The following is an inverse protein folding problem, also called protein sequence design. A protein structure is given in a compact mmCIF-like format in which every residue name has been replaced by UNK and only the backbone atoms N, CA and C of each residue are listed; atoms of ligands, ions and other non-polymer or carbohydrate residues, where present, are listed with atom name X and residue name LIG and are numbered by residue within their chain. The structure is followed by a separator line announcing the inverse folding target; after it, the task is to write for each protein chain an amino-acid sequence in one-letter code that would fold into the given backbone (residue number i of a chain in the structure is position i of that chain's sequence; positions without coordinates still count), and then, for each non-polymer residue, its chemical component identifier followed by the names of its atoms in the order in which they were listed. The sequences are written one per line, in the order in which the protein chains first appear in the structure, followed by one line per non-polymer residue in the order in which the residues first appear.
data_IF_887381684145
#
_entry.id   IF_887381684145
#
_cell.length_a   1.000
_cell.length_b   1.000
_cell.length_c   1.000
_cell.angle_alpha   90.00
_cell.angle_beta   90.00
_cell.angle_gamma   90.00
#
_symmetry.space_group_name_H-M   'P 1'
#
loop_
_entity.id
_entity.type
_entity.pdbx_description
1 polymer ?
#
# COMPACT_ATOMS: atom_id res chain seq x y z
N UNK A 1 -17.69 1.14 11.56
CA UNK A 1 -17.25 0.74 10.38
C UNK A 1 -16.63 -0.73 11.00
N UNK A 2 -15.21 -0.64 10.43
CA UNK A 2 -14.52 -2.12 10.00
C UNK A 2 -14.18 -3.12 11.55
N UNK A 3 -14.44 -2.60 12.70
CA UNK A 3 -14.44 -3.41 13.78
C UNK A 3 -12.96 -3.41 14.74
N UNK A 4 -12.30 -2.94 13.74
CA UNK A 4 -10.78 -2.74 13.70
C UNK A 4 -10.37 -2.05 15.32
N UNK A 5 -9.15 -2.90 15.93
CA UNK A 5 -9.08 -2.54 17.49
C UNK A 5 -8.48 -0.90 17.55
N UNK A 6 -9.20 -0.45 18.62
CA UNK A 6 -8.62 1.07 18.99
C UNK A 6 -6.65 0.92 19.29
N UNK A 7 -6.15 2.08 18.15
CA UNK A 7 -4.68 1.96 18.48
C UNK A 7 -4.32 1.27 17.09
N UNK A 8 -5.17 0.37 16.35
CA UNK A 8 -4.27 -0.06 14.82
C UNK A 8 -4.23 0.88 13.79
N UNK A 9 -2.61 1.22 13.65
CA UNK A 9 -2.19 2.26 13.48
C UNK A 9 -2.57 1.90 11.37
N UNK A 10 -3.36 3.28 10.76
CA UNK A 10 -3.63 3.52 9.08
C UNK A 10 -2.75 2.41 8.00
N UNK A 11 -2.84 3.02 6.78
CA UNK A 11 -2.36 3.66 6.08
C UNK A 11 -2.91 4.99 5.60
N UNK A 12 -1.56 5.59 4.61
CA UNK A 12 -1.82 7.03 3.91
C UNK A 12 -2.52 6.58 2.67
N UNK A 13 -3.23 7.34 1.92
CA UNK A 13 -3.81 7.12 0.05
C UNK A 13 -3.68 8.52 -0.26
N UNK A 14 -2.87 8.68 -1.28
CA UNK A 14 -3.03 9.51 -2.16
C UNK A 14 -2.09 8.96 -3.72
N UNK A 15 -1.67 10.42 -4.33
CA UNK A 15 -1.37 10.17 -6.11
C UNK A 15 0.23 9.78 -5.92
N UNK A 16 0.79 8.95 -6.42
CA UNK A 16 2.24 9.02 -6.13
C UNK A 16 2.60 10.04 -6.43
N UNK A 17 2.83 11.23 -6.42
CA UNK A 17 3.65 12.74 -6.61
C UNK A 17 3.75 13.16 -5.08
N UNK A 18 2.41 12.51 -4.10
CA UNK A 18 2.30 13.34 -2.69
C UNK A 18 2.97 11.93 -2.00
N UNK A 19 4.00 11.15 -2.42
CA UNK A 19 4.24 9.93 -1.53
C UNK A 19 5.77 10.71 -0.77
N UNK A 20 6.64 11.56 -1.18
CA UNK A 20 7.89 12.67 -0.40
C UNK A 20 7.07 13.21 0.81
N UNK A 21 5.48 13.73 0.28
CA UNK A 21 4.81 14.53 1.67
C UNK A 21 4.79 14.08 2.56
N UNK A 22 4.54 12.66 2.90
CA UNK A 22 4.67 11.61 3.99
C UNK A 22 5.64 10.95 4.29
N UNK A 23 6.59 10.77 3.29
CA UNK A 23 7.59 9.54 3.86
C UNK A 23 9.11 10.75 4.04
N UNK A 24 9.54 10.71 5.01
CA UNK A 24 11.03 11.62 5.31
C UNK A 24 11.87 10.16 4.44
N UNK A 25 12.62 10.34 3.01
CA UNK A 25 13.08 9.59 2.17
C UNK A 25 15.00 9.98 2.21
N UNK A 26 14.91 11.55 3.02
CA UNK A 26 16.58 11.42 3.32
C UNK A 26 17.28 11.12 4.31
N UNK A 27 16.10 10.45 5.60
CA UNK A 27 16.44 9.79 6.76
C UNK A 27 16.75 7.97 6.14
N UNK A 28 16.40 7.67 4.89
CA UNK A 28 16.97 6.24 4.68
C UNK A 28 18.34 5.72 4.05
N UNK A 29 18.91 4.80 4.07
CA UNK A 29 20.18 4.82 3.84
C UNK A 29 20.72 4.44 2.62
N UNK A 30 19.92 4.92 1.87
CA UNK A 30 20.11 5.29 0.50
C UNK A 30 19.47 6.66 0.16
N UNK A 31 20.33 6.59 -1.28
CA UNK A 31 19.87 8.57 -1.52
C UNK A 31 18.70 8.79 -2.00
N UNK A 32 18.17 10.05 -1.77
CA UNK A 32 16.29 10.70 -2.03
C UNK A 32 16.28 9.81 -3.82
N UNK A 33 17.60 10.56 -4.46
CA UNK A 33 17.20 10.17 -6.09
C UNK A 33 16.82 8.34 -6.18
N UNK A 34 17.75 7.96 -5.70
CA UNK A 34 17.10 5.98 -5.32
C UNK A 34 15.91 5.65 -4.69
N UNK A 35 15.89 6.53 -3.97
CA UNK A 35 14.74 5.78 -3.25
C UNK A 35 13.09 6.54 -3.80
N UNK A 36 13.18 7.57 -4.60
CA UNK A 36 12.38 8.22 -5.78
C UNK A 36 12.03 7.83 -6.75
N UNK A 37 13.42 6.77 -7.63
CA UNK A 37 13.80 5.94 -8.72
C UNK A 37 12.85 4.74 -8.64
N UNK A 38 13.24 4.13 -7.56
CA UNK A 38 12.51 2.96 -7.20
C UNK A 38 10.91 2.92 -7.26
N UNK A 39 10.60 4.24 -6.45
CA UNK A 39 9.12 4.59 -5.72
C UNK A 39 8.54 5.18 -7.34
N UNK A 40 8.85 5.50 -8.14
CA UNK A 40 8.39 5.53 -9.28
C UNK A 40 8.41 4.58 -10.38
N UNK A 41 9.32 3.79 -10.47
CA UNK A 41 9.14 2.37 -10.89
C UNK A 41 8.17 1.66 -10.81
N UNK A 42 8.16 1.12 -9.20
CA UNK A 42 7.31 0.32 -8.91
C UNK A 42 5.75 0.77 -9.17
N UNK A 43 5.44 2.46 -8.92
CA UNK A 43 4.26 3.13 -9.03
C UNK A 43 4.28 2.91 -10.58
N UNK A 44 4.95 2.87 -11.45
CA UNK A 44 4.67 2.94 -13.13
C UNK A 44 4.28 1.43 -13.49
N UNK A 45 4.61 0.03 -12.53
CA UNK A 45 4.01 -0.97 -13.28
C UNK A 45 2.54 -1.25 -12.31
N UNK A 46 2.40 -0.64 -11.27
CA UNK A 46 0.70 -0.30 -10.80
C UNK A 46 0.53 0.09 -9.25
N UNK A 47 -0.31 -0.44 -8.46
CA UNK A 47 -1.10 0.09 -7.18
C UNK A 47 -0.12 -0.92 -6.03
N UNK A 48 0.54 -0.15 -5.32
CA UNK A 48 2.19 -0.45 -4.31
C UNK A 48 1.53 0.39 -3.24
N UNK A 49 2.41 0.00 -2.20
CA UNK A 49 2.60 0.36 -0.97
C UNK A 49 4.15 0.61 -0.54
N UNK A 50 4.74 1.49 0.68
CA UNK A 50 5.59 2.09 0.51
C UNK A 50 5.53 2.41 2.24
N UNK A 51 6.56 1.49 3.20
CA UNK A 51 6.78 1.86 4.47
C UNK A 51 8.41 2.37 4.51
N UNK A 52 8.23 4.03 4.86
CA UNK A 52 9.72 4.39 4.91
C UNK A 52 9.58 5.66 6.29
N UNK A 53 10.27 6.22 6.76
CA UNK A 53 10.62 7.07 7.78
C UNK A 53 9.52 7.76 7.86
N UNK A 54 9.24 8.62 9.29
CA UNK A 54 7.34 9.62 9.34
C UNK A 54 8.16 10.67 8.26
N UNK A 55 7.60 11.66 7.46
CA UNK A 55 7.44 13.19 7.94
C UNK A 55 7.19 13.77 9.00
N UNK A 56 7.39 14.75 9.33
CA UNK A 56 7.83 15.81 10.89
C UNK A 56 5.87 16.13 10.76
N UNK A 57 5.20 15.85 11.77
CA UNK A 57 3.84 16.91 11.91
C UNK A 57 2.55 15.77 11.47
N UNK A 58 3.19 14.34 11.10
CA UNK A 58 1.88 13.28 10.88
C UNK A 58 1.05 13.17 12.21
N UNK A 59 -0.24 13.08 12.01
CA UNK A 59 -0.94 12.02 13.26
C UNK A 59 -0.48 10.95 13.05
N UNK A 60 -0.71 10.38 15.22
CA UNK A 60 0.07 9.41 15.30
C UNK A 60 -0.87 7.85 15.25
N UNK A 61 -1.93 8.35 14.30
CA UNK A 61 -2.49 7.35 14.20
C UNK A 61 -2.59 7.07 12.36
N UNK A 62 -1.80 7.60 11.67
CA UNK A 62 -0.91 7.06 10.26
C UNK A 62 0.65 6.51 10.93
N UNK A 63 1.37 7.36 12.02
CA UNK A 63 2.77 7.01 12.27
C UNK A 63 2.88 5.90 13.27
N UNK A 64 3.70 4.44 12.93
CA UNK A 64 4.27 3.35 13.67
C UNK A 64 5.58 3.94 14.35
N UNK A 65 5.95 3.68 15.53
CA UNK A 65 6.69 3.44 16.66
C UNK A 65 7.81 2.09 16.35
N UNK A 66 8.82 1.80 15.61
CA UNK A 66 9.38 0.26 15.95
C UNK A 66 10.76 0.79 16.43
N UNK A 67 11.58 0.61 17.09
CA UNK A 67 12.42 0.90 18.35
C UNK A 67 12.75 2.63 17.94
N UNK A 68 14.02 3.08 17.56
CA UNK A 68 14.30 5.00 17.45
C UNK A 68 13.65 5.17 16.37
N UNK A 69 12.73 4.35 15.28
CA UNK A 69 12.58 4.58 13.94
C UNK A 69 10.47 4.84 14.10
N UNK A 70 9.88 6.13 13.96
CA UNK A 70 8.58 6.67 13.49
C UNK A 70 8.57 6.47 11.89
N UNK A 71 7.63 5.64 11.41
CA UNK A 71 7.31 4.92 10.08
C UNK A 71 6.28 5.27 9.60
N UNK A 72 6.08 5.81 8.67
CA UNK A 72 4.51 5.92 8.09
C UNK A 72 4.45 5.41 6.61
N UNK A 73 3.14 4.38 6.12
CA UNK A 73 2.90 3.80 5.04
C UNK A 73 1.71 4.46 4.66
N UNK A 74 2.40 4.38 3.00
CA UNK A 74 1.49 5.40 1.79
C UNK A 74 1.32 3.30 1.06
N UNK A 75 0.11 3.78 0.78
CA UNK A 75 -0.41 2.52 -0.87
C UNK A 75 -1.44 3.76 -1.55
N UNK A 76 -0.26 3.37 -2.68
CA UNK A 76 -1.19 4.30 -3.97
C UNK A 76 -1.24 3.75 -5.23
N UNK A 77 -2.51 3.99 -6.41
CA UNK A 77 -2.84 3.21 -7.09
C UNK A 77 -1.93 3.20 -8.20
N UNK A 78 -0.66 3.32 -8.16
CA UNK A 78 0.35 3.77 -9.18
C UNK A 78 0.15 5.02 -10.20
N UNK A 79 0.64 5.10 -11.55
CA UNK A 79 0.92 6.45 -12.35
C UNK A 79 -0.40 6.17 -12.73
N UNK A 80 -0.62 5.20 -13.86
CA UNK A 80 -1.91 5.51 -14.53
C UNK A 80 -3.57 5.34 -14.22
N UNK A 81 -3.87 5.35 -13.03
CA UNK A 81 -4.31 5.08 -12.21
C UNK A 81 -5.52 6.53 -12.19
N UNK A 82 -7.35 6.18 -13.03
CA UNK A 82 -7.95 7.83 -13.24
C UNK A 82 -7.56 8.33 -11.78
N UNK A 83 -7.99 7.13 -10.43
CA UNK A 83 -8.70 7.47 -9.28
C UNK A 83 -7.50 9.40 -8.90
N UNK A 84 -6.34 9.09 -9.46
CA UNK A 84 -5.51 10.08 -8.98
C UNK A 84 -5.65 11.18 -9.20
N UNK A 85 -6.60 11.24 -10.41
CA UNK A 85 -7.62 13.42 -10.27
C UNK A 85 -8.30 13.53 -9.02
N UNK A 86 -8.86 11.93 -8.38
CA UNK A 86 -9.99 12.57 -6.99
C UNK A 86 -9.13 12.57 -5.95
N UNK A 87 -7.96 11.64 -5.94
CA UNK A 87 -7.26 11.46 -4.68
C UNK A 87 -6.50 13.12 -4.33
N UNK A 88 -5.86 13.68 -5.77
CA UNK A 88 -5.15 14.56 -5.81
C UNK A 88 -6.18 15.88 -5.10
N UNK A 89 -7.54 16.00 -5.60
CA UNK A 89 -8.49 17.27 -5.11
C UNK A 89 -8.92 16.84 -3.84
N UNK A 90 -9.08 15.10 -3.34
CA UNK A 90 -9.28 15.26 -1.96
C UNK A 90 -7.95 15.30 -0.91
N UNK A 91 -7.19 15.31 -0.89
CA UNK A 91 -5.90 15.66 -0.19
C UNK A 91 -5.72 17.28 -0.42
N UNK A 92 -5.78 17.89 -1.52
CA UNK A 92 -5.54 19.43 -1.20
C UNK A 92 -6.46 20.02 -0.49
N UNK A 93 -7.86 19.31 -0.21
CA UNK A 93 -9.42 19.65 0.92
C UNK A 93 -8.77 19.62 2.06
N UNK A 94 -8.22 18.36 2.21
CA UNK A 94 -8.07 17.26 3.87
C UNK A 94 -6.76 17.64 4.22
N UNK A 95 -5.74 17.55 3.27
CA UNK A 95 -4.41 16.89 3.36
C UNK A 95 -4.19 15.24 3.25
N UNK A 96 -3.72 14.55 4.39
CA UNK A 96 -3.58 13.21 3.54
C UNK A 96 -4.44 12.08 3.91
N UNK A 97 -4.73 11.25 3.35
CA UNK A 97 -6.00 10.43 3.51
C UNK A 97 -5.66 9.36 4.12
N UNK A 98 -6.45 9.12 5.15
CA UNK A 98 -6.79 7.90 6.08
C UNK A 98 -7.06 6.67 5.01
N UNK A 99 -6.46 5.40 5.33
CA UNK A 99 -6.96 4.40 4.14
C UNK A 99 -6.40 3.50 4.77
N UNK A 100 -7.56 1.98 4.56
CA UNK A 100 -7.69 0.54 4.95
C UNK A 100 -7.96 -0.12 3.99
N UNK A 101 -7.28 -1.39 4.38
CA UNK A 101 -7.55 -2.49 3.07
C UNK A 101 -9.77 -2.43 3.00
N UNK A 102 -10.64 -2.56 1.86
CA UNK A 102 -11.77 -2.69 2.39
C UNK A 102 -12.07 -4.43 2.32
N UNK A 103 -11.98 -5.12 3.73
CA UNK A 103 -12.71 -5.82 4.36
C UNK A 103 -13.59 -5.98 5.79
N UNK A 104 -14.12 -6.41 6.70
CA UNK A 104 -14.94 -6.48 7.71
C UNK A 104 -13.60 -7.28 8.42
N UNK A 105 -12.96 -6.26 9.23
CA UNK A 105 -11.90 -7.17 10.65
C UNK A 105 -12.85 -7.70 11.21
N UNK A 106 -12.71 -9.11 11.67
CA UNK A 106 -13.31 -9.95 12.67
C UNK A 106 -12.55 -10.31 14.01
N UNK A 107 -11.67 -9.67 14.19
CA UNK A 107 -11.01 -9.32 15.45
C UNK A 107 -12.08 -9.68 16.60
N UNK A 108 -13.04 -8.88 16.53
CA UNK A 108 -13.89 -8.83 17.80
C UNK A 108 -15.00 -10.03 18.18
N UNK A 109 -14.61 -11.11 17.20
CA UNK A 109 -15.77 -12.14 16.99
C UNK A 109 -14.51 -13.45 17.13
N UNK A 110 -13.19 -13.44 17.29
CA UNK A 110 -12.33 -14.10 16.76
C UNK A 110 -12.25 -14.94 15.61
N UNK A 111 -13.02 -14.81 15.06
CA UNK A 111 -13.15 -15.31 13.30
C UNK A 111 -12.19 -15.09 12.30
N UNK A 112 -11.52 -15.59 11.24
CA UNK A 112 -10.82 -14.92 10.54
C UNK A 112 -11.22 -13.84 9.91
N UNK A 113 -10.40 -12.53 9.49
CA UNK A 113 -10.55 -11.77 8.27
C UNK A 113 -11.18 -12.01 7.15
N UNK A 114 -11.88 -11.01 7.24
CA UNK A 114 -12.28 -11.99 5.28
C UNK A 114 -11.23 -10.95 4.58
N UNK A 115 -10.90 -11.71 3.22
CA UNK A 115 -9.99 -11.28 2.59
C UNK A 115 -10.44 -9.78 2.08
N UNK A 116 -9.19 -9.14 1.76
CA UNK A 116 -10.09 -7.44 0.62
C UNK A 116 -10.63 -7.54 -0.20
N UNK A 117 -11.72 -7.24 -0.61
CA UNK A 117 -12.14 -6.74 -1.09
C UNK A 117 -11.18 -6.21 -2.72
N UNK A 118 -11.34 -6.40 -3.68
CA UNK A 118 -10.45 -5.58 -5.21
C UNK A 118 -11.48 -5.18 -6.64
N UNK A 119 -12.91 -6.10 -6.62
CA UNK A 119 -13.93 -5.31 -7.29
C UNK A 119 -14.95 -4.39 -5.95
N UNK A 120 -15.22 -3.47 -6.93
CA UNK A 120 -16.06 -2.13 -6.27
C UNK A 120 -17.76 -3.08 -6.41
N UNK A 121 -18.01 -3.86 -7.08
CA UNK A 121 -19.29 -4.77 -6.73
C UNK A 121 -20.22 -5.70 -5.66
N UNK A 122 -19.00 -6.21 -4.88
CA UNK A 122 -18.94 -6.54 -3.38
C UNK A 122 -18.88 -5.74 -2.35
N UNK A 123 -18.66 -4.74 -2.46
CA UNK A 123 -18.51 -3.50 -1.46
C UNK A 123 -20.06 -2.98 -1.02
N UNK A 124 -21.28 -3.04 -2.09
CA UNK A 124 -22.44 -3.18 -1.33
C UNK A 124 -22.90 -3.70 -0.26
N UNK A 125 -22.61 -5.21 -0.54
CA UNK A 125 -22.76 -6.34 0.60
C UNK A 125 -22.37 -6.41 2.14
N UNK A 126 -21.11 -6.05 2.02
CA UNK A 126 -20.27 -6.14 3.58
C UNK A 126 -20.28 -4.58 4.24
N UNK A 127 -20.77 -3.64 3.41
CA UNK A 127 -21.14 -2.54 4.01
C UNK A 127 -22.48 -1.20 3.14
N UNK A 128 -23.06 -1.82 2.38
CA UNK A 128 -23.95 -0.69 1.93
C UNK A 128 -24.98 -0.23 3.14
N UNK A 129 -25.01 -0.91 4.14
CA UNK A 129 -26.21 -0.91 5.08
C UNK A 129 -25.35 0.20 6.53
N UNK A 130 -23.97 0.30 6.31
CA UNK A 130 -23.37 1.54 7.00
C UNK A 130 -23.75 2.79 6.83
N UNK A 131 -24.11 3.59 7.81
CA UNK A 131 -24.48 5.25 7.75
C UNK A 131 -23.12 5.85 7.19
N UNK A 132 -23.55 6.67 6.03
CA UNK A 132 -23.07 7.65 5.77
C UNK A 132 -21.52 6.63 4.79
N UNK A 133 -21.79 5.64 4.63
CA UNK A 133 -21.00 4.77 3.23
C UNK A 133 -21.36 5.28 1.95
N UNK A 134 -20.66 5.64 1.23
CA UNK A 134 -20.04 6.19 -0.24
C UNK A 134 -19.67 5.08 -1.10
N UNK A 135 -19.52 5.05 -2.08
CA UNK A 135 -18.83 3.64 -2.91
C UNK A 135 -18.08 4.32 -4.20
N UNK A 136 -17.17 5.18 -4.75
CA UNK A 136 -16.69 5.67 -5.42
C UNK A 136 -16.27 4.39 -6.37
N UNK A 137 -16.72 3.97 -7.58
CA UNK A 137 -16.52 3.21 -8.54
C UNK A 137 -15.84 3.86 -9.48
N UNK A 138 -14.56 3.18 -10.20
CA UNK A 138 -14.24 3.23 -11.65
C UNK A 138 -15.89 3.45 -12.33
N UNK A 139 -15.49 4.63 -13.71
CA UNK A 139 -16.82 4.39 -14.57
C UNK A 139 -16.41 3.12 -15.62
N UNK A 140 -15.20 2.33 -15.60
CA UNK A 140 -14.95 1.78 -16.33
C UNK A 140 -13.41 0.99 -15.34
N UNK A 141 -14.20 0.26 -14.10
CA UNK A 141 -13.02 -1.09 -13.71
C UNK A 141 -12.25 -1.67 -14.42
N UNK A 142 -12.61 -2.54 -15.87
CA UNK A 142 -12.35 -3.62 -16.79
C UNK A 142 -10.64 -2.33 -17.49
N UNK A 143 -11.37 -1.31 -17.79
CA UNK A 143 -10.25 -0.51 -18.45
C UNK A 143 -9.20 0.30 -17.34
N UNK A 144 -9.43 -0.18 -15.95
CA UNK A 144 -8.65 0.22 -15.08
C UNK A 144 -7.81 -0.54 -14.43
N UNK A 145 -7.88 -1.91 -14.39
CA UNK A 145 -7.62 -2.89 -14.27
C UNK A 145 -6.08 -3.29 -15.73
N UNK A 146 -6.85 -3.11 -16.76
CA UNK A 146 -6.33 -3.12 -17.76
C UNK A 146 -4.69 -2.45 -18.21
N UNK A 147 -4.96 -1.36 -17.30
CA UNK A 147 -3.39 -0.09 -17.53
C UNK A 147 -2.70 -1.14 -16.48
N UNK A 148 -2.74 -2.38 -15.79
CA UNK A 148 -1.78 -2.89 -14.39
C UNK A 148 -1.90 -4.34 -14.93
N UNK A 149 -1.33 -4.71 -15.86
CA UNK A 149 -1.60 -6.23 -16.50
C UNK A 149 -1.00 -7.42 -15.44
N UNK A 150 0.33 -6.73 -14.83
CA UNK A 150 0.99 -7.78 -13.65
C UNK A 150 0.61 -7.25 -12.35
N UNK A 151 -0.72 -6.69 -12.16
CA UNK A 151 -0.99 -6.77 -10.79
C UNK A 151 -2.80 -7.42 -10.11
N UNK A 152 -2.88 -7.26 -9.10
CA UNK A 152 -3.99 -8.25 -8.10
C UNK A 152 -4.25 -7.19 -6.99
N UNK A 153 -4.67 -7.89 -6.03
CA UNK A 153 -4.92 -6.98 -4.71
C UNK A 153 -3.46 -6.98 -3.98
N UNK A 154 -3.55 -5.39 -3.50
CA UNK A 154 -2.08 -4.69 -3.11
C UNK A 154 -0.76 -5.57 -2.29
N UNK A 155 0.17 -5.01 -2.42
CA UNK A 155 1.34 -5.24 -2.02
C UNK A 155 2.06 -4.08 -1.45
N UNK A 156 3.02 -4.32 -0.43
CA UNK A 156 3.83 -3.51 0.58
C UNK A 156 5.67 -3.66 0.47
N UNK A 157 6.34 -2.72 0.61
CA UNK A 157 7.99 -2.49 0.85
C UNK A 157 8.47 -1.98 1.71
N UNK A 158 8.89 -2.46 2.49
CA UNK A 158 9.60 -1.52 3.17
C UNK A 158 11.30 -0.62 3.37
N UNK A 159 10.87 0.63 2.90
CA UNK A 159 12.21 1.40 1.87
C UNK A 159 13.06 1.06 3.69
N UNK A 160 12.77 1.45 4.66
CA UNK A 160 13.39 1.67 5.70
C UNK A 160 14.60 0.85 6.12
N UNK A 161 14.00 -0.70 5.74
CA UNK A 161 15.12 -2.06 6.03
C UNK A 161 15.93 -2.42 5.17
N UNK A 162 17.08 -2.04 5.10
CA UNK A 162 18.15 -2.42 4.18
C UNK A 162 18.89 -3.30 5.20
N UNK A 163 19.14 -4.87 4.46
CA UNK A 163 19.87 -5.77 5.36
C UNK A 163 21.01 -5.71 4.22
N UNK A 164 22.61 -6.33 4.64
CA UNK A 164 23.11 -6.45 3.63
C UNK A 164 23.25 -8.50 3.87
N UNK A 165 23.45 -8.71 2.36
CA UNK A 165 23.41 -10.31 2.10
C UNK A 165 24.29 -10.76 0.75
N UNK A 166 25.56 -11.08 1.16
CA UNK A 166 26.84 -11.10 0.61
C UNK A 166 27.39 -10.31 -0.39
N UNK A 167 27.36 -9.19 0.68
CA UNK A 167 27.78 -7.74 0.14
C UNK A 167 27.05 -6.82 -0.29
N UNK A 168 25.54 -7.81 -0.86
CA UNK A 168 24.54 -6.32 -1.86
C UNK A 168 23.58 -5.91 -0.50
N UNK A 169 23.20 -4.88 -0.76
CA UNK A 169 22.21 -4.24 0.16
C UNK A 169 20.89 -4.81 -0.91
N UNK A 170 19.84 -5.07 0.34
CA UNK A 170 18.79 -6.16 0.43
C UNK A 170 17.68 -5.46 1.04
N UNK A 171 15.96 -4.62 -0.07
CA UNK A 171 15.45 -4.22 1.06
C UNK A 171 14.28 -5.24 1.49
N UNK A 172 13.20 -4.92 2.60
CA UNK A 172 12.47 -5.87 3.28
C UNK A 172 10.72 -5.47 2.49
N UNK A 173 10.74 -6.80 1.73
CA UNK A 173 9.15 -6.94 1.36
C UNK A 173 8.57 -7.26 2.30
N UNK A 174 7.43 -6.09 3.10
CA UNK A 174 6.82 -6.47 4.01
C UNK A 174 5.90 -7.42 3.98
N UNK A 175 5.17 -7.27 3.01
CA UNK A 175 3.42 -7.66 2.75
C UNK A 175 3.24 -8.25 1.26
N UNK A 176 3.30 -9.20 0.41
CA UNK A 176 2.97 -9.44 -0.42
C UNK A 176 1.67 -8.91 -1.05
N UNK A 177 0.96 -8.86 -2.15
CA UNK A 177 -0.25 -8.60 -2.45
C UNK A 177 -0.43 -9.10 -3.96
N UNK A 178 -0.06 -7.74 -4.60
CA UNK A 178 -0.75 -7.83 -6.12
C UNK A 178 0.15 -8.20 -6.73
N UNK A 179 1.58 -7.42 -7.09
CA UNK A 179 2.39 -7.21 -7.68
C UNK A 179 3.81 -8.36 -7.11
N UNK A 180 3.44 -9.91 -8.31
CA UNK A 180 4.54 -10.96 -7.98
C UNK A 180 6.04 -10.42 -8.13
N UNK A 181 6.43 -11.13 -6.74
CA UNK A 181 7.74 -10.66 -6.05
C UNK A 181 9.15 -10.64 -7.12
N UNK A 182 8.57 -11.10 -8.07
CA UNK A 182 9.94 -12.07 -9.18
C UNK A 182 9.93 -10.67 -9.90
N UNK A 183 8.56 -9.61 -10.17
CA UNK A 183 8.45 -8.42 -10.59
C UNK A 183 9.04 -7.08 -9.77
N UNK A 184 9.28 -7.54 -8.32
CA UNK A 184 9.75 -6.31 -7.48
C UNK A 184 11.21 -6.75 -7.28
N UNK A 185 11.62 -8.06 -7.69
CA UNK A 185 13.58 -8.12 -7.85
C UNK A 185 13.88 -7.54 -9.12
N UNK A 186 13.00 -7.97 -10.21
CA UNK A 186 13.70 -6.92 -11.43
C UNK A 186 13.42 -5.89 -11.37
N UNK A 187 12.61 -4.79 -10.78
CA UNK A 187 12.52 -3.67 -10.41
C UNK A 187 14.49 -3.10 -9.48
N UNK A 188 14.00 -3.98 -8.50
CA UNK A 188 15.12 -3.74 -7.53
C UNK A 188 16.52 -3.95 -8.30
N UNK A 189 16.35 -4.93 -8.74
CA UNK A 189 18.12 -5.16 -9.72
C UNK A 189 18.98 -3.98 -10.44
N UNK A 190 17.98 -3.38 -11.01
CA UNK A 190 18.72 -2.34 -12.09
C UNK A 190 18.97 -1.02 -11.08
N UNK A 191 18.10 -1.08 -9.67
CA UNK A 191 18.82 -0.22 -8.86
C UNK A 191 20.24 -0.70 -7.91
N UNK A 192 20.60 -2.00 -8.08
CA UNK A 192 21.75 -2.81 -7.47
C UNK A 192 21.33 -3.34 -5.96
N UNK A 193 19.94 -3.05 -5.65
CA UNK A 193 18.85 -3.89 -4.52
C UNK A 193 18.81 -5.51 -4.91
N UNK A 194 18.83 -6.11 -3.38
CA UNK A 194 17.89 -7.31 -3.50
C UNK A 194 16.69 -7.24 -2.49
N UNK A 195 16.22 -8.56 -2.57
CA UNK A 195 14.63 -8.32 -2.28
C UNK A 195 14.67 -9.37 -0.90
N UNK A 196 14.34 -9.46 0.25
CA UNK A 196 14.62 -9.90 1.30
C UNK A 196 12.96 -9.90 2.06
N UNK A 197 12.45 -11.29 1.94
CA UNK A 197 11.17 -11.38 2.74
C UNK A 197 10.77 -11.56 3.96
N UNK A 198 9.94 -10.60 4.71
CA UNK A 198 9.44 -10.10 5.78
C UNK A 198 9.08 -11.27 6.38
N UNK A 199 8.38 -11.74 7.92
CA UNK A 199 7.84 -12.29 8.59
C UNK A 199 6.51 -12.51 7.51
N UNK A 200 5.67 -11.59 7.26
CA UNK A 200 4.82 -11.15 6.82
C UNK A 200 4.24 -11.35 5.58
N UNK A 201 5.70 -11.50 4.43
CA UNK A 201 5.74 -12.01 3.05
C UNK A 201 6.10 -13.40 3.07
N UNK A 202 5.97 -13.97 3.79
CA UNK A 202 6.81 -15.73 4.14
C UNK A 202 4.89 -16.34 3.52
N UNK A 203 4.03 -15.71 3.69
CA UNK A 203 2.58 -16.58 3.04
C UNK A 203 2.03 -14.86 2.33
N UNK A 204 1.83 -15.20 1.36
CA UNK A 204 0.90 -14.73 0.30
C UNK A 204 -0.58 -15.19 0.74
N UNK A 205 -1.19 -13.31 1.29
CA UNK A 205 -2.67 -13.65 1.54
C UNK A 205 -3.65 -14.24 0.54
N UNK A 206 -4.58 -14.82 1.10
CA UNK A 206 -5.55 -15.36 0.23
C UNK A 206 -6.48 -14.12 -0.15
N UNK A 207 -6.94 -14.10 -1.38
CA UNK A 207 -7.85 -13.11 -2.48
C UNK A 207 -8.80 -13.74 -2.15
N UNK A 208 -10.01 -12.40 -2.37
CA UNK A 208 -11.40 -12.99 -2.14
C UNK A 208 -12.50 -13.61 -3.16
N UNK A 209 -12.33 -14.66 -3.43
CA UNK A 209 -12.93 -15.40 -3.77
C UNK A 209 -14.67 -14.64 -4.10
N UNK A 210 -14.63 -14.41 -5.54
CA UNK A 210 -16.54 -13.65 -5.72
C UNK A 210 -17.54 -15.00 -6.36
N UNK A 211 -17.28 -15.95 -6.67
CA UNK A 211 -17.83 -16.85 -7.13
C UNK A 211 -17.85 -16.64 -8.74
N UNK A 212 -17.98 -17.79 -9.54
CA UNK A 212 -17.89 -17.64 -10.70
C UNK A 212 -19.30 -16.83 -10.99
N UNK A 213 -19.38 -16.05 -11.75
CA UNK A 213 -20.73 -15.61 -12.21
C UNK A 213 -21.06 -15.99 -13.76
#
# INVERSE_FOLDING_TARGET
MKGRPSGQVGSITGPPELTSTVLNLDRLSMSRATADAIIAALFALGPFGFRAPAATGLPRLLTSTGGDLTTAQIVGPGHACPSNAFLRRAWQQTGPLFVTSANQSRHRTGAADTPAHFRADGLPEDFGHVPRFVLLAHPDEAAARARYPLHEPMSVLALHRVTQEAGRSHLTLERHGSLPVEHIRAVLDEFGFGVTLGPHARTRLQQRDYGVS
#
